data_IF_531811426898
#
_entry.id   IF_531811426898
#
_cell.length_a   1.000
_cell.length_b   1.000
_cell.length_c   1.000
_cell.angle_alpha   90.00
_cell.angle_beta   90.00
_cell.angle_gamma   90.00
#
_symmetry.space_group_name_H-M   'P 1'
#
loop_
_entity.id
_entity.type
_entity.pdbx_description
1 polymer ?
#
# COMPACT_ATOMS: atom_id res chain seq x y z
N UNK A 1 -8.88 3.15 -6.66
CA UNK A 1 -8.04 3.04 -6.11
C UNK A 1 -6.83 1.94 -6.61
N UNK A 2 -6.69 0.76 -6.60
CA UNK A 2 -5.94 -0.21 -6.97
C UNK A 2 -6.36 -0.50 -8.62
N UNK A 3 -7.68 -0.31 -8.89
CA UNK A 3 -7.74 -0.60 -10.45
C UNK A 3 -7.85 1.00 -11.14
N UNK A 4 -7.71 1.93 -10.42
CA UNK A 4 -7.18 3.46 -11.35
C UNK A 4 -5.36 3.19 -11.30
N UNK A 5 -4.47 3.06 -10.68
CA UNK A 5 -3.24 2.80 -10.85
C UNK A 5 -2.66 1.73 -11.69
N UNK A 6 -3.41 0.84 -12.20
CA UNK A 6 -3.15 -0.29 -13.53
C UNK A 6 -2.90 -0.14 -14.64
N UNK A 7 -3.93 1.42 -14.76
CA UNK A 7 -4.14 1.49 -15.86
C UNK A 7 -3.15 3.09 -16.36
N UNK A 8 -2.45 3.31 -15.33
CA UNK A 8 -1.23 4.54 -15.18
C UNK A 8 -0.23 3.85 -15.90
N UNK A 9 0.47 4.28 -17.16
CA UNK A 9 1.65 3.98 -17.67
C UNK A 9 2.86 4.60 -16.81
N UNK A 10 3.63 4.03 -15.92
CA UNK A 10 4.44 4.01 -15.41
C UNK A 10 4.25 4.59 -13.40
N UNK A 11 3.23 3.94 -13.04
CA UNK A 11 2.84 3.48 -11.73
C UNK A 11 3.82 2.77 -11.38
N UNK A 12 4.19 2.71 -10.02
CA UNK A 12 5.37 2.10 -9.57
C UNK A 12 4.80 1.86 -7.74
N UNK A 13 5.28 0.64 -7.27
CA UNK A 13 4.81 0.56 -6.01
C UNK A 13 5.08 1.13 -4.92
N UNK A 14 6.15 1.98 -5.06
CA UNK A 14 6.02 3.14 -4.62
C UNK A 14 5.56 4.23 -4.47
N UNK A 15 4.99 4.73 -6.23
CA UNK A 15 4.36 5.81 -5.99
C UNK A 15 2.60 5.53 -5.80
N UNK A 16 2.36 4.22 -5.67
CA UNK A 16 0.98 4.26 -5.26
C UNK A 16 1.42 3.88 -3.58
N UNK A 17 2.00 3.88 -3.26
CA UNK A 17 2.37 4.01 -1.40
C UNK A 17 2.32 5.82 -1.62
N UNK A 18 3.14 6.09 -1.84
CA UNK A 18 2.97 7.80 -1.90
C UNK A 18 1.71 8.41 -1.69
N UNK A 19 0.64 7.99 -2.73
CA UNK A 19 -0.29 8.23 -3.00
C UNK A 19 -1.45 8.14 -2.11
N UNK A 20 -1.37 6.28 -1.61
CA UNK A 20 -2.13 6.02 -0.43
C UNK A 20 -2.25 7.19 0.56
N UNK A 21 -0.60 7.46 0.97
CA UNK A 21 -0.43 8.57 2.08
C UNK A 21 -0.69 9.10 2.42
N UNK A 22 -0.84 10.45 0.82
CA UNK A 22 -1.14 11.37 1.05
C UNK A 22 -2.82 11.58 0.73
N UNK A 23 -3.54 10.57 0.29
CA UNK A 23 -4.93 10.75 -0.29
C UNK A 23 -5.59 10.22 0.89
N UNK A 24 -4.98 9.28 2.38
CA UNK A 24 -5.84 9.04 3.29
C UNK A 24 -5.08 9.00 4.71
N UNK A 25 -3.97 9.68 5.14
CA UNK A 25 -3.21 10.24 6.18
C UNK A 25 -3.61 11.73 6.64
N UNK A 26 -3.85 11.63 7.54
CA UNK A 26 -4.88 12.92 7.83
C UNK A 26 -6.48 13.01 8.02
N UNK A 27 -6.68 11.81 6.95
CA UNK A 27 -8.26 11.98 6.32
C UNK A 27 -8.95 11.03 6.99
N UNK A 28 -8.43 10.02 6.97
CA UNK A 28 -8.72 8.65 7.90
C UNK A 28 -8.26 8.35 9.22
N UNK A 29 -9.22 8.16 10.29
CA UNK A 29 -8.43 7.90 11.46
C UNK A 29 -8.09 6.44 11.85
N UNK A 30 -7.81 5.52 10.82
CA UNK A 30 -7.37 4.26 10.76
C UNK A 30 -6.03 4.12 9.77
N UNK A 31 -6.19 5.38 9.02
CA UNK A 31 -4.74 5.31 8.36
C UNK A 31 -3.30 5.98 9.09
N UNK A 32 -2.31 5.04 9.24
CA UNK A 32 -1.34 5.70 10.03
C UNK A 32 0.09 5.58 9.09
N UNK A 33 1.00 6.46 9.43
CA UNK A 33 2.33 6.25 9.05
C UNK A 33 2.66 4.80 9.24
N UNK A 34 3.59 4.34 8.35
CA UNK A 34 4.25 3.06 9.03
C UNK A 34 5.40 3.38 10.11
N UNK A 35 5.46 2.64 11.31
CA UNK A 35 6.14 2.41 12.62
C UNK A 35 7.59 1.87 11.66
N UNK A 36 9.02 2.65 12.33
CA UNK A 36 10.12 2.24 11.74
C UNK A 36 10.02 0.22 11.80
N UNK A 37 10.48 -0.65 11.39
CA UNK A 37 10.76 -2.14 11.16
C UNK A 37 11.73 -2.18 12.99
N UNK A 38 10.97 -3.08 13.94
CA UNK A 38 12.09 -3.40 14.90
C UNK A 38 12.14 -4.90 14.94
N UNK A 39 13.50 -5.26 14.97
CA UNK A 39 14.50 -6.57 14.15
C UNK A 39 14.06 -6.91 13.00
N UNK A 40 13.41 -8.08 13.08
CA UNK A 40 13.27 -9.03 11.67
C UNK A 40 12.39 -8.58 10.71
N UNK A 41 11.51 -7.72 11.07
CA UNK A 41 10.49 -7.04 10.74
C UNK A 41 10.66 -6.28 9.40
N UNK A 42 10.26 -6.66 8.06
CA UNK A 42 9.98 -6.07 6.81
C UNK A 42 9.40 -4.74 6.58
N UNK A 43 10.31 -3.66 5.92
CA UNK A 43 9.84 -2.75 5.66
C UNK A 43 8.30 -2.39 5.25
N UNK A 44 7.76 -1.50 5.50
CA UNK A 44 5.94 -0.90 5.55
C UNK A 44 5.88 0.18 5.27
N UNK A 45 5.32 0.42 4.40
CA UNK A 45 5.09 1.57 3.49
C UNK A 45 3.77 2.40 4.15
N UNK A 46 2.70 1.61 4.44
CA UNK A 46 1.43 2.57 5.09
C UNK A 46 1.27 1.89 6.31
N UNK A 47 0.49 1.97 6.84
CA UNK A 47 -0.16 1.17 8.19
C UNK A 47 -1.31 1.43 8.47
N UNK A 48 -2.43 0.35 8.79
CA UNK A 48 -3.71 0.17 9.27
C UNK A 48 -4.54 0.38 10.30
N UNK A 49 -5.07 0.62 11.19
CA UNK A 49 -5.25 0.06 12.46
C UNK A 49 -6.85 -0.16 12.19
N UNK A 50 -6.93 -2.12 12.09
CA UNK A 50 -7.81 -2.65 12.32
C UNK A 50 -8.45 -2.83 14.09
N UNK A 51 -9.72 -4.01 13.86
CA UNK A 51 -10.00 -4.08 15.30
C UNK A 51 -8.84 -4.48 15.80
N UNK A 52 -7.91 -5.74 15.52
CA UNK A 52 -6.95 -6.53 16.28
C UNK A 52 -5.91 -5.98 16.37
N UNK A 53 -5.70 -4.44 15.78
CA UNK A 53 -4.34 -3.60 16.03
C UNK A 53 -3.95 -3.17 14.85
N UNK A 54 -2.60 -2.41 15.10
CA UNK A 54 -1.96 -1.89 14.11
C UNK A 54 -1.72 -3.10 12.70
N UNK A 55 -2.12 -2.93 11.55
CA UNK A 55 -1.13 -3.65 10.24
C UNK A 55 -0.51 -3.29 9.89
N UNK A 56 0.92 -3.64 9.63
CA UNK A 56 2.15 -3.46 8.68
C UNK A 56 1.41 -3.71 6.99
N UNK A 57 1.91 -2.67 6.22
CA UNK A 57 1.04 -2.98 4.99
C UNK A 57 2.41 -2.48 3.77
N UNK A 58 3.01 -3.32 3.42
CA UNK A 58 4.06 -3.37 2.20
C UNK A 58 3.15 -3.51 1.22
N UNK A 59 3.80 -2.52 -0.05
CA UNK A 59 3.20 -2.39 -1.37
C UNK A 59 3.92 -3.53 -1.99
N UNK A 60 5.32 -3.36 -1.89
CA UNK A 60 6.62 -4.27 -2.73
C UNK A 60 5.84 -5.11 -3.50
N UNK A 61 5.82 -5.15 -4.77
CA UNK A 61 5.19 -6.20 -5.56
C UNK A 61 3.58 -6.60 -5.93
N UNK A 62 2.99 -5.73 -5.63
CA UNK A 62 1.73 -5.43 -5.54
C UNK A 62 1.42 -4.86 -7.27
N UNK A 63 1.65 -4.53 -7.85
CA UNK A 63 1.78 -3.66 -9.09
C UNK A 63 1.64 -5.21 -9.84
N UNK A 64 2.89 -5.94 -10.12
CA UNK A 64 2.86 -6.65 -10.44
C UNK A 64 1.87 -7.69 -10.66
N UNK A 65 1.23 -8.43 -9.09
CA UNK A 65 0.31 -9.29 -8.61
C UNK A 65 -1.17 -8.81 -9.69
N UNK A 66 -1.42 -7.48 -9.27
CA UNK A 66 -2.39 -6.60 -10.29
C UNK A 66 -2.83 -6.84 -11.49
N UNK A 67 -1.38 -6.47 -12.45
CA UNK A 67 -1.21 -6.99 -13.87
C UNK A 67 -1.68 -8.34 -14.08
N UNK A 68 -1.38 -9.27 -13.18
CA UNK A 68 -1.64 -11.18 -13.89
C UNK A 68 -3.05 -11.38 -13.82
N UNK A 69 -3.36 -10.12 -12.86
CA UNK A 69 -5.06 -10.57 -12.67
C UNK A 69 -5.97 -10.27 -13.54
N UNK A 70 -5.68 -9.02 -14.14
CA UNK A 70 -5.86 -8.62 -15.56
C UNK A 70 -5.77 -9.62 -16.77
N UNK A 71 -5.14 -10.67 -16.96
CA UNK A 71 -4.52 -11.62 -18.04
C UNK A 71 -4.97 -13.06 -17.90
N UNK A 72 -5.87 -13.21 -16.94
CA UNK A 72 -6.49 -14.75 -16.85
C UNK A 72 -7.96 -14.44 -17.62
N UNK A 73 -7.57 -15.93 -18.68
CA UNK A 73 -9.26 -15.47 -19.89
C UNK A 73 -9.63 -16.38 -19.19
#
# INVERSE_FOLDING_TARGET
>A
MLDEECIVPKATDLTLAQKLLEQHLGKHPNFEKPKPPKGKQAEAHFAMRHYAGTVRYNVTNWLEKNKDLSTTP
#
